data_IF_320921854850
#
_entry.id   IF_320921854850
#
_cell.length_a   1.000
_cell.length_b   1.000
_cell.length_c   1.000
_cell.angle_alpha   90.00
_cell.angle_beta   90.00
_cell.angle_gamma   90.00
#
_symmetry.space_group_name_H-M   'P 1'
#
loop_
_entity.id
_entity.type
_entity.pdbx_description
1 polymer ?
#
# COMPACT_ATOMS: atom_id res chain seq x y z
N UNK A 1 16.06 22.48 12.29
CA UNK A 1 15.03 22.53 13.67
C UNK A 1 15.58 22.98 14.74
N UNK A 2 14.86 23.60 15.86
CA UNK A 2 15.25 24.53 17.43
C UNK A 2 14.80 23.15 18.01
N UNK A 3 15.44 22.70 18.80
CA UNK A 3 14.48 21.79 20.06
C UNK A 3 14.30 22.93 20.96
N UNK A 4 12.64 22.35 21.25
CA UNK A 4 12.01 23.26 21.92
C UNK A 4 12.85 23.27 23.82
N UNK A 5 12.65 24.05 24.52
CA UNK A 5 13.15 24.49 26.04
C UNK A 5 12.87 23.40 26.72
N UNK A 6 11.45 23.24 26.22
CA UNK A 6 10.68 21.99 27.27
C UNK A 6 11.16 20.56 27.25
N UNK A 7 11.67 20.51 26.12
CA UNK A 7 12.21 18.86 25.39
C UNK A 7 13.40 18.94 26.29
N UNK A 8 14.40 19.91 26.33
CA UNK A 8 15.57 20.15 27.15
C UNK A 8 15.15 20.12 28.43
N UNK A 9 14.31 20.43 29.24
CA UNK A 9 13.69 20.61 30.67
C UNK A 9 13.59 19.23 31.00
N UNK A 10 12.68 18.25 30.12
CA UNK A 10 12.36 16.94 30.42
C UNK A 10 13.90 15.95 30.26
N UNK A 11 14.98 16.52 29.45
CA UNK A 11 15.71 15.58 29.40
C UNK A 11 16.42 15.87 30.58
N UNK A 12 16.43 16.81 30.85
CA UNK A 12 17.70 17.06 32.31
C UNK A 12 17.25 16.62 33.11
N UNK A 13 15.49 16.72 33.67
CA UNK A 13 14.84 16.17 34.62
C UNK A 13 15.00 14.65 35.05
N UNK A 14 15.01 13.78 33.83
CA UNK A 14 15.00 12.55 33.63
C UNK A 14 16.57 12.26 34.18
N UNK A 15 17.26 13.02 33.71
CA UNK A 15 18.93 12.79 33.93
C UNK A 15 18.92 13.13 35.46
N UNK A 16 18.81 14.21 36.38
CA UNK A 16 18.70 14.07 37.71
C UNK A 16 18.07 12.68 38.63
N UNK A 17 16.83 12.45 37.88
CA UNK A 17 15.71 11.48 38.41
C UNK A 17 16.88 10.23 38.47
N UNK A 18 17.35 9.95 37.43
CA UNK A 18 18.60 8.60 37.43
C UNK A 18 19.96 9.12 37.38
N UNK A 19 20.57 9.21 38.38
CA UNK A 19 22.31 9.33 38.60
C UNK A 19 22.86 9.68 38.06
N UNK A 20 22.30 11.08 37.28
CA UNK A 20 22.60 12.04 35.94
C UNK A 20 22.92 11.21 34.97
N UNK A 21 22.72 10.43 34.53
CA UNK A 21 22.35 9.50 33.48
C UNK A 21 21.48 9.31 32.93
N UNK A 22 21.09 9.48 31.66
CA UNK A 22 19.63 9.14 30.71
C UNK A 22 20.00 7.88 30.39
N UNK A 23 21.17 6.76 30.66
CA UNK A 23 21.46 5.65 30.37
C UNK A 23 20.85 4.95 31.59
N UNK A 24 20.80 5.24 32.27
CA UNK A 24 20.25 4.85 33.64
C UNK A 24 18.67 4.19 33.82
N UNK A 25 18.39 5.54 33.00
CA UNK A 25 17.06 5.21 32.66
C UNK A 25 15.88 4.03 32.28
N UNK A 26 15.05 3.40 33.14
CA UNK A 26 14.49 1.89 32.46
C UNK A 26 14.07 2.15 30.87
N UNK A 27 14.22 1.15 30.01
CA UNK A 27 13.51 1.58 28.74
C UNK A 27 11.88 1.63 28.54
N UNK A 28 11.23 1.14 29.76
CA UNK A 28 9.79 1.21 29.77
C UNK A 28 9.48 2.30 30.20
N UNK A 29 10.30 3.11 31.03
CA UNK A 29 9.54 4.18 31.33
C UNK A 29 8.85 5.77 30.48
N UNK A 30 8.12 6.02 30.84
CA UNK A 30 6.86 6.77 29.57
C UNK A 30 7.65 8.37 29.34
N UNK A 31 8.18 8.90 29.91
CA UNK A 31 9.13 10.13 29.68
C UNK A 31 10.21 10.08 28.69
N UNK A 32 10.98 8.86 28.76
CA UNK A 32 11.96 8.53 28.11
C UNK A 32 11.40 8.08 26.42
N UNK A 33 10.53 7.37 26.75
CA UNK A 33 9.40 7.06 25.35
C UNK A 33 8.91 7.85 24.25
N UNK A 34 8.41 9.24 25.32
CA UNK A 34 7.85 10.60 24.80
C UNK A 34 8.85 11.68 24.16
N UNK A 35 10.20 10.96 25.03
CA UNK A 35 11.89 11.78 24.38
C UNK A 35 12.13 11.13 23.19
N UNK A 36 11.95 9.94 22.86
CA UNK A 36 12.58 9.04 21.63
C UNK A 36 11.62 9.51 20.51
N UNK A 37 10.43 9.64 20.68
CA UNK A 37 9.18 9.34 20.17
C UNK A 37 9.70 11.62 19.37
N UNK A 38 10.12 11.97 20.12
CA UNK A 38 10.42 13.54 19.50
C UNK A 38 11.76 13.79 18.77
N UNK A 39 12.79 12.86 19.22
CA UNK A 39 14.04 13.16 18.25
C UNK A 39 13.97 11.79 16.94
N UNK A 40 13.01 10.49 17.54
CA UNK A 40 12.93 9.54 16.07
C UNK A 40 11.56 9.53 15.84
N UNK A 41 10.76 10.35 15.60
CA UNK A 41 9.56 10.62 14.77
C UNK A 41 9.08 9.44 13.78
N UNK A 42 10.42 9.01 13.49
CA UNK A 42 9.85 7.86 12.31
C UNK A 42 9.74 6.40 13.53
N UNK A 43 10.37 6.57 14.69
CA UNK A 43 10.60 5.58 15.69
C UNK A 43 8.69 5.34 16.24
N UNK A 44 7.53 6.09 15.85
CA UNK A 44 6.33 6.08 16.05
C UNK A 44 5.78 5.13 15.40
N UNK A 45 5.32 3.60 16.40
CA UNK A 45 5.20 2.84 15.64
C UNK A 45 3.56 2.88 14.90
N UNK A 46 2.70 3.54 15.45
CA UNK A 46 1.69 4.05 15.36
C UNK A 46 1.65 4.82 14.08
N UNK A 47 2.45 5.78 13.54
CA UNK A 47 2.56 6.51 12.66
C UNK A 47 2.85 5.59 11.31
N UNK A 48 4.26 4.58 11.20
CA UNK A 48 4.78 3.75 10.53
C UNK A 48 3.50 2.64 10.26
N UNK A 49 2.86 1.95 10.81
CA UNK A 49 1.75 1.45 10.55
C UNK A 49 0.67 2.05 9.62
N UNK A 50 0.37 3.30 9.65
CA UNK A 50 -0.53 4.12 9.18
C UNK A 50 0.07 4.08 7.70
N UNK A 51 1.45 4.61 7.89
CA UNK A 51 2.05 4.86 6.28
C UNK A 51 1.56 3.39 5.64
N UNK A 52 1.78 2.03 6.21
CA UNK A 52 2.08 0.96 5.61
C UNK A 52 0.74 0.47 5.15
N UNK A 53 -0.51 0.87 5.99
CA UNK A 53 -1.81 0.94 5.95
C UNK A 53 -2.22 1.76 4.42
N UNK A 54 -1.45 2.96 4.78
CA UNK A 54 -2.22 3.49 3.36
C UNK A 54 -1.73 2.89 1.82
N UNK A 55 -0.28 2.80 1.83
CA UNK A 55 0.77 2.07 0.65
C UNK A 55 -0.40 1.02 0.06
N UNK A 56 -0.87 -0.13 1.49
CA UNK A 56 -1.51 -1.20 1.01
C UNK A 56 -2.70 -0.76 0.36
N UNK A 57 -3.39 0.14 0.74
CA UNK A 57 -4.78 0.63 0.66
C UNK A 57 -4.84 1.27 -1.15
N UNK A 58 -3.53 2.00 -1.56
CA UNK A 58 -2.86 2.51 -2.54
C UNK A 58 -2.53 1.64 -3.37
N UNK A 59 -2.19 0.11 -3.47
CA UNK A 59 -2.35 -1.09 -3.87
C UNK A 59 -0.22 -1.06 -4.28
N UNK A 60 0.12 -0.93 -3.30
CA UNK A 60 1.85 -1.33 -3.26
C UNK A 60 1.91 -2.47 -3.04
N UNK A 61 2.80 -3.54 -3.76
CA UNK A 61 3.13 -4.67 -3.20
C UNK A 61 3.75 -4.50 -1.85
N UNK A 62 3.67 -5.84 -1.41
CA UNK A 62 4.63 -5.99 0.18
C UNK A 62 5.78 -5.78 0.04
N UNK A 63 6.28 -5.95 -1.12
CA UNK A 63 8.14 -5.53 -1.22
C UNK A 63 8.19 -4.17 -1.82
N UNK A 64 7.49 -3.35 -2.48
CA UNK A 64 7.64 -1.67 -2.54
C UNK A 64 7.34 -1.40 -1.54
N UNK A 65 6.74 -1.71 -0.56
CA UNK A 65 6.48 -1.11 1.03
C UNK A 65 7.72 -1.05 1.69
N UNK A 66 7.68 -2.22 2.08
CA UNK A 66 9.30 -2.71 2.84
C UNK A 66 10.44 -1.29 2.33
N UNK A 67 10.29 -1.47 0.86
CA UNK A 67 11.09 -0.67 0.27
C UNK A 67 11.66 0.90 0.16
N UNK A 68 9.85 1.19 0.66
CA UNK A 68 9.64 2.33 0.83
C UNK A 68 9.55 3.06 2.25
N UNK A 69 9.44 1.72 3.11
CA UNK A 69 9.22 2.75 4.88
C UNK A 69 10.84 1.76 5.38
N UNK A 70 11.52 1.22 4.55
CA UNK A 70 12.93 0.64 5.18
C UNK A 70 12.49 -0.33 6.43
N UNK A 71 11.05 -0.80 6.15
CA UNK A 71 10.42 -1.84 7.17
C UNK A 71 10.51 -3.57 7.14
N UNK A 72 10.69 -4.18 8.04
CA UNK A 72 10.53 -5.96 7.78
C UNK A 72 8.85 -5.85 6.88
N UNK A 73 9.22 -6.74 6.05
CA UNK A 73 8.18 -7.94 5.40
C UNK A 73 7.53 -8.42 6.35
N UNK A 74 7.64 -9.19 7.87
CA UNK A 74 7.40 -9.55 8.61
C UNK A 74 6.62 -8.11 9.67
N UNK A 75 6.62 -7.28 9.77
CA UNK A 75 5.83 -5.77 10.12
C UNK A 75 4.71 -5.42 9.02
N UNK A 76 4.87 -5.83 7.97
CA UNK A 76 4.07 -5.94 6.29
C UNK A 76 2.87 -6.53 6.87
N UNK A 77 3.42 -7.53 6.72
CA UNK A 77 2.62 -8.51 7.22
C UNK A 77 1.88 -8.69 8.33
N UNK A 78 2.07 -7.75 9.76
CA UNK A 78 1.64 -7.65 10.92
C UNK A 78 0.67 -6.82 10.73
N UNK A 79 0.75 -5.39 10.10
CA UNK A 79 -0.25 -4.67 9.67
C UNK A 79 -1.46 -5.86 8.82
N UNK A 80 -1.19 -5.86 7.73
CA UNK A 80 -2.00 -6.66 6.86
C UNK A 80 -2.82 -7.47 8.25
N UNK A 81 -2.69 -8.40 9.03
CA UNK A 81 -3.18 -9.21 9.46
C UNK A 81 -4.40 -8.27 10.58
N UNK A 82 -3.68 -7.41 11.79
CA UNK A 82 -4.59 -6.87 12.57
C UNK A 82 -5.35 -5.41 11.87
N UNK A 83 -5.22 -5.23 11.03
CA UNK A 83 -6.00 -4.42 10.40
C UNK A 83 -6.87 -4.80 8.91
N UNK A 84 -6.81 -6.35 8.81
CA UNK A 84 -7.50 -7.04 7.90
C UNK A 84 -7.57 -6.30 6.88
N UNK A 85 -6.61 -6.33 6.30
CA UNK A 85 -6.18 -5.51 5.00
C UNK A 85 -6.24 -6.01 3.79
N UNK A 86 -7.01 -6.28 2.86
CA UNK A 86 -6.81 -6.70 1.04
C UNK A 86 -5.81 -6.40 0.30
N UNK A 87 -4.81 -6.52 -0.32
CA UNK A 87 -4.43 -5.85 -1.01
C UNK A 87 -4.42 -6.09 -2.41
N UNK A 88 -4.59 -4.58 -2.71
CA UNK A 88 -5.23 -4.36 -4.10
C UNK A 88 -4.07 -4.81 -5.05
N UNK A 89 -4.75 -5.41 -6.38
CA UNK A 89 -3.35 -5.56 -7.57
C UNK A 89 -3.27 -4.30 -8.21
N UNK A 90 -2.64 -4.85 -8.61
CA UNK A 90 -1.43 -3.67 -9.65
C UNK A 90 -2.07 -4.20 -11.43
N UNK A 91 -2.52 -3.17 -11.82
CA UNK A 91 -2.93 -3.58 -13.28
C UNK A 91 -1.78 -3.46 -14.48
N UNK A 92 -1.80 -4.86 -15.00
CA UNK A 92 -0.76 -4.91 -16.66
C UNK A 92 -1.34 -5.00 -17.38
N UNK A 93 -2.69 -5.15 -17.64
CA UNK A 93 -3.83 -5.01 -18.50
C UNK A 93 -5.10 -4.32 -18.84
N UNK A 94 -5.32 -3.38 -19.85
CA UNK A 94 -6.53 -2.57 -19.95
C UNK A 94 -6.74 -3.06 -21.27
N UNK A 95 -8.41 -3.27 -21.05
CA UNK A 95 -9.01 -2.69 -22.11
C UNK A 95 -10.18 -1.86 -22.20
N UNK A 96 -10.19 -1.35 -23.43
CA UNK A 96 -10.49 -0.13 -24.05
C UNK A 96 -11.75 -0.55 -24.88
N UNK A 97 -12.61 0.21 -24.85
CA UNK A 97 -13.80 0.32 -25.99
C UNK A 97 -14.65 2.11 -25.94
N UNK A 98 -14.73 2.45 -27.13
CA UNK A 98 -15.32 3.65 -27.26
C UNK A 98 -16.52 3.96 -26.79
N UNK A 99 -16.60 4.84 -25.76
CA UNK A 99 -17.96 5.32 -24.85
C UNK A 99 -18.06 4.52 -23.94
N UNK A 100 -16.92 3.38 -23.42
CA UNK A 100 -17.61 2.66 -22.46
C UNK A 100 -16.22 2.94 -21.40
N UNK A 101 -16.46 2.26 -19.61
CA UNK A 101 -15.40 2.42 -18.86
C UNK A 101 -14.02 1.47 -19.50
N UNK A 102 -13.40 1.98 -18.90
CA UNK A 102 -11.94 1.21 -18.96
C UNK A 102 -11.78 -0.26 -18.17
N UNK A 103 -11.68 -1.52 -18.78
CA UNK A 103 -11.56 -2.32 -17.58
C UNK A 103 -10.17 -2.47 -17.41
N UNK A 104 -9.65 -2.82 -16.30
CA UNK A 104 -8.05 -3.30 -15.92
C UNK A 104 -8.19 -4.69 -15.40
N UNK A 105 -7.23 -5.31 -15.19
CA UNK A 105 -6.78 -6.50 -14.53
C UNK A 105 -5.24 -6.71 -14.65
N UNK A 106 -4.32 -7.32 -13.83
CA UNK A 106 -3.35 -7.84 -13.76
C UNK A 106 -3.23 -9.19 -14.41
N UNK A 107 -3.79 -9.88 -14.97
CA UNK A 107 -4.15 -10.89 -15.48
C UNK A 107 -5.08 -11.00 -16.85
N UNK A 108 -4.36 -11.00 -18.32
CA UNK A 108 -5.87 -10.93 -19.22
C UNK A 108 -6.47 -12.21 -19.04
N UNK A 109 -6.09 -13.74 -18.47
CA UNK A 109 -6.87 -14.71 -18.42
C UNK A 109 -7.96 -13.89 -18.04
N UNK A 110 -8.12 -13.29 -16.86
CA UNK A 110 -9.35 -12.86 -15.87
C UNK A 110 -10.51 -12.39 -16.95
N UNK A 111 -10.26 -11.64 -18.18
CA UNK A 111 -11.17 -11.43 -19.13
C UNK A 111 -12.41 -12.38 -19.66
N UNK A 112 -11.75 -13.82 -18.98
CA UNK A 112 -12.23 -14.80 -19.46
C UNK A 112 -13.49 -14.89 -18.77
N UNK A 113 -13.87 -13.96 -17.93
CA UNK A 113 -15.81 -13.62 -17.38
C UNK A 113 -16.09 -13.04 -18.05
N UNK A 114 -15.78 -11.46 -18.77
CA UNK A 114 -16.06 -10.95 -19.70
C UNK A 114 -16.52 -11.42 -21.09
N UNK A 115 -15.90 -12.49 -21.77
CA UNK A 115 -15.94 -12.81 -22.84
C UNK A 115 -17.04 -14.14 -23.30
N UNK A 116 -16.67 -15.16 -22.94
CA UNK A 116 -17.27 -16.40 -23.19
C UNK A 116 -17.09 -17.72 -22.09
N UNK A 117 -16.34 -17.48 -21.24
CA UNK A 117 -15.37 -18.77 -20.37
C UNK A 117 -14.34 -19.64 -20.66
N UNK A 118 -14.02 -19.63 -21.92
CA UNK A 118 -12.78 -20.30 -22.43
C UNK A 118 -11.17 -19.87 -22.48
N UNK A 119 -10.19 -20.40 -20.97
CA UNK A 119 -9.14 -20.54 -21.72
C UNK A 119 -8.42 -20.08 -22.00
N UNK A 120 -7.75 -19.18 -22.88
CA UNK A 120 -7.01 -19.05 -23.92
C UNK A 120 -5.93 -17.72 -23.83
N UNK A 121 -4.63 -18.27 -24.67
CA UNK A 121 -3.73 -17.71 -24.74
C UNK A 121 -3.79 -15.61 -25.49
N UNK A 122 -3.13 -14.78 -25.27
CA UNK A 122 -2.97 -13.42 -24.88
C UNK A 122 -3.83 -13.12 -26.46
N UNK A 123 -3.31 -13.72 -27.75
CA UNK A 123 -3.73 -13.52 -28.77
C UNK A 123 -4.85 -13.69 -29.04
N UNK A 124 -5.26 -15.11 -28.72
CA UNK A 124 -7.04 -15.33 -28.73
C UNK A 124 -7.81 -14.61 -28.07
N UNK A 125 -7.29 -14.43 -26.68
CA UNK A 125 -8.06 -12.88 -25.76
C UNK A 125 -8.30 -11.69 -26.49
N UNK A 126 -7.34 -11.31 -27.18
CA UNK A 126 -7.49 -10.29 -28.31
C UNK A 126 -8.14 -10.07 -28.66
N UNK A 127 -8.22 -11.69 -29.89
CA UNK A 127 -9.48 -11.76 -31.21
C UNK A 127 -10.64 -11.66 -30.18
N UNK A 128 -10.73 -11.65 -29.61
CA UNK A 128 -12.29 -12.42 -28.27
C UNK A 128 -12.78 -11.19 -27.83
N UNK A 129 -12.18 -10.32 -27.52
CA UNK A 129 -12.15 -8.54 -26.80
C UNK A 129 -12.59 -8.12 -28.19
N UNK A 130 -11.73 -7.76 -28.92
CA UNK A 130 -11.99 -7.10 -30.01
C UNK A 130 -13.40 -7.73 -30.90
N UNK A 131 -13.68 -8.48 -30.73
CA UNK A 131 -15.35 -9.18 -31.44
C UNK A 131 -16.36 -8.42 -30.59
N UNK A 132 -15.87 -8.20 -29.29
CA UNK A 132 -17.00 -7.45 -28.55
C UNK A 132 -17.24 -6.23 -28.42
N UNK A 133 -15.81 -5.00 -29.44
CA UNK A 133 -15.78 -4.03 -29.32
C UNK A 133 -14.70 -3.43 -28.84
N UNK A 134 -13.72 -4.72 -27.57
CA UNK A 134 -13.55 -4.25 -26.82
C UNK A 134 -11.27 -3.92 -27.61
N UNK A 135 -10.50 -3.33 -27.55
CA UNK A 135 -9.14 -3.32 -27.63
C UNK A 135 -8.24 -3.63 -26.41
N UNK A 136 -7.76 -4.86 -25.99
CA UNK A 136 -6.92 -5.03 -24.89
C UNK A 136 -5.61 -5.14 -25.36
N UNK A 137 -5.19 -3.85 -24.74
CA UNK A 137 -3.80 -3.56 -24.15
C UNK A 137 -2.88 -4.06 -22.92
N UNK A 138 -1.69 -4.53 -23.36
CA UNK A 138 -0.72 -4.36 -22.08
C UNK A 138 0.09 -3.45 -22.02
N UNK A 139 -0.02 -2.94 -20.74
CA UNK A 139 0.72 -1.34 -20.01
C UNK A 139 1.77 -1.44 -20.07
N UNK A 140 3.24 -0.64 -20.68
CA UNK A 140 4.20 -1.08 -20.49
C UNK A 140 4.71 -0.80 -19.15
N UNK A 141 3.99 0.43 -18.64
CA UNK A 141 3.88 0.80 -16.50
C UNK A 141 2.36 0.68 -16.44
N UNK A 142 2.67 -0.27 -15.44
CA UNK A 142 1.48 -1.32 -14.83
C UNK A 142 1.11 -0.07 -13.88
N UNK A 143 -0.64 0.20 -13.87
CA UNK A 143 -1.08 1.15 -13.09
C UNK A 143 -1.75 0.37 -11.71
N UNK A 144 -1.70 1.41 -10.66
CA UNK A 144 -2.11 1.14 -9.24
C UNK A 144 -3.26 1.48 -9.30
N UNK A 145 -4.01 0.54 -8.57
CA UNK A 145 -5.39 1.08 -8.06
C UNK A 145 -6.15 2.43 -7.90
N UNK A 146 -4.64 3.56 -7.05
CA UNK A 146 -5.26 4.49 -6.74
C UNK A 146 -5.34 5.25 -7.79
N UNK A 147 -4.43 5.21 -8.99
CA UNK A 147 -4.16 5.90 -9.96
C UNK A 147 -5.52 5.58 -10.82
N UNK A 148 -6.72 4.30 -10.94
CA UNK A 148 -8.07 4.68 -11.77
C UNK A 148 -8.68 5.32 -11.30
N UNK A 149 -9.27 6.20 -12.45
CA UNK A 149 -10.40 7.14 -12.59
C UNK A 149 -11.40 6.80 -11.80
N UNK A 150 -12.35 7.41 -11.34
CA UNK A 150 -13.63 6.69 -10.76
C UNK A 150 -14.84 6.40 -11.74
N UNK A 151 -15.26 5.57 -11.70
CA UNK A 151 -16.01 5.06 -12.71
C UNK A 151 -15.38 3.77 -13.54
N UNK A 152 -14.05 3.39 -13.51
CA UNK A 152 -13.02 2.72 -13.94
C UNK A 152 -13.98 1.00 -13.44
N UNK A 153 -13.55 0.19 -14.49
CA UNK A 153 -13.67 -1.01 -14.28
C UNK A 153 -12.38 -2.01 -13.55
N UNK A 154 -12.51 -2.79 -12.38
CA UNK A 154 -11.53 -3.64 -12.66
C UNK A 154 -11.84 -5.30 -12.40
N UNK A 155 -10.64 -6.12 -13.14
CA UNK A 155 -11.28 -7.41 -12.54
C UNK A 155 -10.42 -7.86 -11.50
N UNK A 156 -11.34 -8.25 -10.43
CA UNK A 156 -10.52 -9.22 -8.99
C UNK A 156 -10.65 -10.54 -9.38
N UNK A 157 -10.14 -11.50 -8.87
CA UNK A 157 -10.04 -13.05 -8.36
C UNK A 157 -12.21 -13.10 -8.20
N UNK A 158 -12.44 -11.77 -7.48
CA UNK A 158 -13.87 -12.49 -7.32
C UNK A 158 -15.04 -12.06 -7.96
N UNK A 159 -14.31 -10.89 -9.15
CA UNK A 159 -15.51 -10.77 -9.82
C UNK A 159 -15.13 -9.46 -10.59
N UNK A 160 -15.98 -8.43 -11.11
CA UNK A 160 -16.07 -7.32 -11.97
C UNK A 160 -16.11 -6.49 -10.53
N UNK A 161 -15.10 -5.38 -10.32
CA UNK A 161 -15.74 -3.91 -9.31
C UNK A 161 -15.14 -2.83 -10.16
N UNK A 162 -15.93 -1.57 -9.14
CA UNK A 162 -16.39 -0.42 -10.34
C UNK A 162 -15.36 0.05 -9.37
N UNK A 163 -14.22 1.43 -9.31
CA UNK A 163 -14.21 2.25 -9.10
C UNK A 163 -14.83 3.29 -8.43
N UNK A 164 -15.37 3.51 -7.18
CA UNK A 164 -15.85 4.50 -6.21
C UNK A 164 -14.95 5.82 -6.19
#
# INVERSE_FOLDING_TARGET
MSIPTSIISQLNELEADHDGSIKNVPEDNPKLKKLRLFFNPSENPIKKENEIKQLILDGYSRQEIVDKTSTSLDTVRRVIKRYHLVLRPLFTYVAVKKGSPKIYTNNYNNYHQVISGHHCGLPRMRKAMARKGYRLIRLHKPIRWKKLAPGDIYLERKGLCVKK
#
